data_IF_179136009421
#
_entry.id   IF_179136009421
#
_cell.length_a   1.000
_cell.length_b   1.000
_cell.length_c   1.000
_cell.angle_alpha   90.00
_cell.angle_beta   90.00
_cell.angle_gamma   90.00
#
_symmetry.space_group_name_H-M   'P 1'
#
loop_
_entity.id
_entity.type
_entity.pdbx_description
1 polymer ?
#
# COMPACT_ATOMS: atom_id res chain seq x y z
N UNK A 1 -10.87 -12.01 32.34
CA UNK A 1 -10.90 -12.21 33.61
C UNK A 1 -9.53 -12.62 34.39
N UNK A 2 -8.57 -11.78 35.47
CA UNK A 2 -7.96 -11.61 36.08
C UNK A 2 -8.16 -13.11 37.55
N UNK A 3 -6.81 -14.04 37.47
CA UNK A 3 -7.09 -15.04 38.26
C UNK A 3 -6.12 -14.55 38.91
N UNK A 4 -5.83 -14.05 40.39
CA UNK A 4 -4.66 -14.22 41.29
C UNK A 4 -4.25 -15.65 41.60
N UNK A 5 -3.24 -16.24 41.56
CA UNK A 5 -2.56 -17.37 41.83
C UNK A 5 -1.75 -17.10 43.24
N UNK A 6 -2.29 -17.58 44.45
CA UNK A 6 -0.97 -17.94 45.70
C UNK A 6 -0.29 -18.65 45.23
N UNK A 7 1.31 -18.68 45.39
CA UNK A 7 2.02 -19.95 45.81
C UNK A 7 2.62 -19.71 46.96
N UNK A 8 2.44 -20.88 47.76
CA UNK A 8 3.47 -20.69 49.01
C UNK A 8 4.89 -21.56 48.70
N UNK A 9 5.37 -20.98 48.67
CA UNK A 9 7.20 -21.20 49.25
C UNK A 9 7.67 -22.67 50.16
N UNK A 10 8.61 -23.43 49.83
CA UNK A 10 8.62 -24.22 50.86
C UNK A 10 9.18 -23.24 52.49
N UNK A 11 9.22 -21.75 52.91
CA UNK A 11 9.55 -21.24 53.84
C UNK A 11 8.44 -20.70 54.03
N UNK A 12 6.97 -21.32 53.54
CA UNK A 12 5.72 -20.18 53.91
C UNK A 12 5.31 -18.97 53.44
N UNK A 13 6.54 -18.19 52.71
CA UNK A 13 6.01 -16.78 52.10
C UNK A 13 4.58 -17.33 51.14
N UNK A 14 4.08 -16.35 51.10
CA UNK A 14 3.27 -16.56 49.77
C UNK A 14 3.51 -15.31 48.35
N UNK A 15 3.54 -15.87 47.41
CA UNK A 15 3.92 -15.07 46.40
C UNK A 15 2.71 -15.24 45.25
N UNK A 16 2.08 -13.74 45.22
CA UNK A 16 1.09 -13.69 44.36
C UNK A 16 1.56 -13.01 43.25
N UNK A 17 0.61 -14.08 42.03
CA UNK A 17 1.04 -13.21 41.18
C UNK A 17 -0.58 -13.40 40.12
N UNK A 18 -0.86 -12.27 39.16
CA UNK A 18 -2.34 -12.41 38.82
C UNK A 18 -1.96 -12.47 37.14
N UNK A 19 -2.70 -13.88 36.96
CA UNK A 19 -2.35 -13.95 35.22
C UNK A 19 -4.06 -12.89 34.46
N UNK A 20 -3.65 -12.86 33.13
CA UNK A 20 -5.13 -12.19 32.43
C UNK A 20 -5.95 -13.21 31.68
N UNK A 21 -6.57 -13.89 32.00
CA UNK A 21 -7.52 -14.55 30.86
C UNK A 21 -8.87 -13.80 29.98
N UNK A 22 -8.30 -13.93 28.71
CA UNK A 22 -9.51 -13.38 27.61
C UNK A 22 -10.17 -14.56 27.25
N UNK A 23 -11.45 -14.50 27.23
CA UNK A 23 -12.21 -15.13 26.42
C UNK A 23 -12.41 -15.09 25.23
N UNK A 24 -12.12 -13.82 24.41
CA UNK A 24 -11.95 -13.55 23.29
C UNK A 24 -10.35 -13.69 22.87
N UNK A 25 -9.80 -14.00 21.75
CA UNK A 25 -8.45 -14.12 21.11
C UNK A 25 -7.52 -12.72 21.29
N UNK A 26 -7.34 -12.25 22.57
CA UNK A 26 -6.45 -11.33 23.29
C UNK A 26 -4.88 -12.05 23.67
N UNK A 27 -4.24 -11.51 22.98
CA UNK A 27 -2.34 -12.26 23.42
C UNK A 27 -2.62 -10.99 24.60
N UNK A 28 -2.04 -11.47 25.99
CA UNK A 28 -1.85 -10.53 26.88
C UNK A 28 -0.58 -9.98 27.30
N UNK A 29 0.61 -10.87 26.81
CA UNK A 29 1.61 -10.10 26.33
C UNK A 29 1.59 -8.96 25.30
N UNK A 30 1.34 -8.71 24.52
CA UNK A 30 1.44 -7.91 23.33
C UNK A 30 0.31 -6.83 23.31
N UNK A 31 -0.90 -7.23 24.01
CA UNK A 31 -2.09 -6.28 24.16
C UNK A 31 -2.85 -6.53 22.30
N UNK A 32 -2.51 -7.27 21.71
CA UNK A 32 -2.93 -7.59 20.28
C UNK A 32 -4.53 -8.25 20.89
N UNK A 33 -5.56 -7.74 20.41
CA UNK A 33 -6.87 -8.62 20.63
C UNK A 33 -7.69 -8.96 18.86
N UNK A 34 -7.85 -10.02 18.64
CA UNK A 34 -8.44 -10.06 17.48
C UNK A 34 -9.75 -10.66 17.86
N UNK A 35 -10.74 -9.30 17.26
CA UNK A 35 -12.11 -9.47 17.19
C UNK A 35 -12.95 -10.55 17.09
N UNK A 36 -13.99 -10.83 16.83
CA UNK A 36 -14.60 -12.90 16.77
C UNK A 36 -14.23 -12.50 15.15
N UNK A 37 -13.70 -13.51 14.61
CA UNK A 37 -13.44 -14.04 13.26
C UNK A 37 -15.31 -14.04 12.55
N UNK A 38 -15.29 -13.44 11.38
CA UNK A 38 -16.49 -13.34 10.62
C UNK A 38 -16.06 -13.22 8.89
N UNK A 39 -16.78 -14.04 8.50
CA UNK A 39 -16.77 -14.33 6.80
C UNK A 39 -16.01 -13.03 6.18
N UNK A 40 -16.90 -11.79 6.47
CA UNK A 40 -16.14 -10.40 5.68
C UNK A 40 -14.83 -9.62 6.24
N UNK A 41 -14.54 -10.68 7.37
CA UNK A 41 -12.56 -9.64 7.57
C UNK A 41 -11.75 -10.89 6.39
N UNK A 42 -12.14 -11.59 5.88
CA UNK A 42 -11.62 -12.15 4.64
C UNK A 42 -11.54 -11.64 3.11
N UNK A 43 -12.55 -11.01 2.80
CA UNK A 43 -12.91 -9.92 1.80
C UNK A 43 -11.67 -8.68 1.62
N UNK A 44 -11.20 -8.50 0.75
CA UNK A 44 -10.39 -7.14 0.52
C UNK A 44 -11.56 -6.05 -0.12
N UNK A 45 -12.32 -6.46 -0.17
CA UNK A 45 -13.96 -5.42 -0.32
C UNK A 45 -14.16 -5.01 0.37
N UNK A 46 -14.01 -5.48 1.93
CA UNK A 46 -14.52 -5.47 3.29
C UNK A 46 -13.96 -4.24 4.01
N UNK A 47 -13.84 -2.86 4.62
CA UNK A 47 -13.03 -2.55 5.59
C UNK A 47 -12.76 -3.46 6.66
N UNK A 48 -13.18 -4.33 7.03
CA UNK A 48 -13.08 -5.10 8.28
C UNK A 48 -11.61 -5.94 7.93
N UNK A 49 -11.65 -6.27 6.73
CA UNK A 49 -10.25 -6.95 5.81
C UNK A 49 -9.45 -6.59 5.42
N UNK A 50 -9.56 -5.55 4.68
CA UNK A 50 -8.77 -4.97 3.56
C UNK A 50 -7.49 -4.43 4.16
N UNK A 51 -6.67 -3.96 3.75
CA UNK A 51 -5.46 -3.29 4.07
C UNK A 51 -5.62 -1.75 4.11
N UNK A 52 -5.77 -1.51 5.66
CA UNK A 52 -5.98 0.19 5.25
C UNK A 52 -5.06 0.90 4.97
N UNK A 53 -3.71 0.75 4.65
CA UNK A 53 -2.73 1.52 3.40
C UNK A 53 -3.46 1.53 2.12
N UNK A 54 -3.94 0.70 1.61
CA UNK A 54 -4.27 0.02 0.44
C UNK A 54 -5.89 0.36 -0.05
N UNK A 55 -6.92 0.18 0.56
CA UNK A 55 -8.29 0.04 0.42
C UNK A 55 -8.43 -1.79 0.33
N UNK A 56 -7.61 -2.20 0.24
CA UNK A 56 -7.78 -3.80 -0.56
C UNK A 56 -6.95 -3.84 -1.78
N UNK A 57 -6.40 -3.06 -2.52
CA UNK A 57 -6.12 -3.22 -3.98
C UNK A 57 -4.65 -3.74 -3.70
N UNK A 58 -3.92 -3.65 -2.74
CA UNK A 58 -2.52 -4.91 -3.13
C UNK A 58 -1.58 -3.64 -3.44
N UNK A 59 -1.96 -2.20 -4.01
CA UNK A 59 -0.74 -1.47 -4.94
C UNK A 59 -1.33 -0.07 -4.01
N UNK A 60 -0.87 0.87 -4.53
CA UNK A 60 -1.08 2.41 -4.22
C UNK A 60 -0.21 2.55 -5.78
N UNK A 61 -0.99 3.97 -5.89
CA UNK A 61 0.04 4.97 -6.77
C UNK A 61 0.30 6.14 -6.06
N UNK A 62 1.57 6.07 -7.30
CA UNK A 62 3.00 6.93 -6.62
C UNK A 62 3.12 7.49 -8.23
N UNK A 63 3.78 8.88 -7.82
CA UNK A 63 4.48 9.49 -8.69
C UNK A 63 5.94 8.71 -9.57
N UNK A 64 5.92 8.69 -10.17
CA UNK A 64 7.07 8.06 -11.27
C UNK A 64 7.65 9.29 -11.37
N UNK A 65 8.95 8.98 -11.26
CA UNK A 65 9.95 10.16 -11.50
C UNK A 65 10.37 10.41 -12.69
N UNK A 66 10.46 8.85 -13.46
CA UNK A 66 10.95 8.98 -14.75
C UNK A 66 9.78 9.42 -15.91
N UNK A 67 8.49 9.40 -15.15
CA UNK A 67 7.13 10.25 -15.90
C UNK A 67 7.26 11.86 -15.62
N UNK A 68 7.80 12.16 -14.75
CA UNK A 68 8.25 13.69 -14.17
C UNK A 68 8.97 14.07 -14.95
N UNK A 69 10.01 13.35 -15.11
CA UNK A 69 11.32 14.24 -15.89
C UNK A 69 11.15 13.55 -17.49
N UNK A 70 9.84 14.84 -18.38
CA UNK A 70 9.82 14.71 -20.00
C UNK A 70 11.18 14.30 -20.74
N UNK A 71 12.50 15.31 -20.54
CA UNK A 71 13.69 15.38 -20.86
C UNK A 71 14.75 15.63 -20.42
N UNK A 72 15.94 15.05 -19.88
CA UNK A 72 16.78 15.12 -19.24
C UNK A 72 17.91 15.82 -19.59
N UNK A 73 17.73 16.54 -21.32
CA UNK A 73 18.45 16.70 -21.55
C UNK A 73 18.49 18.91 -21.74
N UNK A 74 17.36 19.20 -21.10
CA UNK A 74 16.82 20.24 -20.86
C UNK A 74 17.24 20.76 -19.68
N UNK A 75 17.18 21.79 -19.51
CA UNK A 75 17.21 22.45 -17.75
C UNK A 75 15.97 22.22 -17.36
N UNK A 76 15.77 22.69 -15.85
CA UNK A 76 14.37 22.41 -15.38
C UNK A 76 14.04 24.25 -15.72
N UNK A 77 14.92 25.25 -16.20
CA UNK A 77 14.15 26.69 -16.79
C UNK A 77 13.48 26.10 -18.47
N UNK A 78 14.17 25.49 -19.35
CA UNK A 78 13.47 25.11 -20.06
C UNK A 78 12.52 23.96 -20.25
N UNK A 79 12.25 23.45 -19.35
CA UNK A 79 11.41 22.44 -19.11
C UNK A 79 11.02 20.89 -18.79
N UNK A 80 12.59 20.64 -18.36
CA UNK A 80 12.68 19.33 -18.17
C UNK A 80 11.57 18.62 -17.44
N UNK A 81 11.05 18.90 -16.46
CA UNK A 81 10.06 18.79 -15.68
C UNK A 81 8.71 18.66 -15.86
N UNK A 82 8.31 18.93 -17.66
CA UNK A 82 6.88 19.35 -18.22
C UNK A 82 6.45 20.14 -17.64
N UNK A 83 5.20 20.16 -17.71
CA UNK A 83 3.91 21.16 -17.71
C UNK A 83 3.55 20.79 -15.92
N UNK A 84 4.04 20.22 -15.36
CA UNK A 84 3.59 19.79 -14.19
C UNK A 84 3.03 21.21 -12.82
N UNK A 85 3.65 21.72 -13.56
CA UNK A 85 3.55 23.62 -12.36
C UNK A 85 3.20 24.51 -13.21
N UNK A 86 2.69 24.42 -14.46
CA UNK A 86 2.08 25.29 -15.56
C UNK A 86 3.69 25.95 -16.08
N UNK A 87 3.19 27.56 -16.71
CA UNK A 87 4.95 27.92 -16.74
C UNK A 87 5.68 28.33 -15.88
N UNK A 88 7.26 28.35 -15.90
CA UNK A 88 8.42 28.61 -14.85
C UNK A 88 7.96 30.22 -14.56
N UNK A 89 7.53 31.13 -15.10
CA UNK A 89 6.76 32.26 -14.94
C UNK A 89 5.82 32.52 -13.96
N UNK A 90 4.88 31.67 -13.95
CA UNK A 90 3.66 31.88 -13.14
C UNK A 90 3.72 31.39 -11.84
N UNK A 91 5.22 30.57 -11.39
CA UNK A 91 5.41 29.95 -10.40
C UNK A 91 6.11 30.76 -9.64
N UNK A 92 5.81 32.46 -8.99
CA UNK A 92 6.48 33.39 -8.53
C UNK A 92 7.01 32.90 -6.84
N UNK A 93 6.41 32.28 -6.31
CA UNK A 93 6.94 31.57 -4.65
C UNK A 93 7.69 30.33 -5.06
N UNK A 94 7.26 28.98 -6.16
CA UNK A 94 8.14 28.34 -6.14
C UNK A 94 9.48 27.96 -6.69
N UNK A 95 9.34 29.40 -7.93
CA UNK A 95 10.53 29.44 -8.48
C UNK A 95 11.98 30.21 -7.48
N UNK A 96 11.37 30.81 -6.73
CA UNK A 96 12.41 31.38 -5.58
C UNK A 96 13.00 30.19 -4.42
N UNK A 97 11.77 29.53 -4.19
CA UNK A 97 12.14 27.91 -3.45
C UNK A 97 13.06 27.36 -4.20
N UNK A 98 13.27 26.99 -5.27
CA UNK A 98 13.69 25.88 -6.33
C UNK A 98 15.42 27.16 -6.43
N UNK A 99 15.09 28.01 -6.72
CA UNK A 99 16.45 29.15 -6.75
C UNK A 99 17.45 28.41 -5.50
N UNK A 100 16.76 28.93 -4.49
CA UNK A 100 17.23 28.61 -2.78
C UNK A 100 18.08 27.01 -2.88
N UNK A 101 17.15 26.21 -3.11
CA UNK A 101 17.52 24.78 -3.33
C UNK A 101 18.90 24.38 -4.61
N UNK A 102 18.79 25.22 -5.37
CA UNK A 102 20.49 25.36 -6.46
C UNK A 102 21.19 25.95 -5.23
N UNK A 103 21.16 27.26 -4.93
CA UNK A 103 22.10 27.70 -4.30
C UNK A 103 23.05 26.94 -2.87
N UNK A 104 22.26 26.30 -2.15
CA UNK A 104 22.23 25.29 -1.13
C UNK A 104 23.39 24.24 -1.73
N UNK A 105 22.63 23.85 -2.67
CA UNK A 105 23.35 22.68 -3.41
C UNK A 105 24.49 23.28 -4.49
N UNK A 106 24.72 24.46 -4.70
CA UNK A 106 26.20 25.29 -5.64
C UNK A 106 26.08 24.87 -7.07
N UNK A 107 24.44 24.42 -7.26
CA UNK A 107 24.10 24.02 -9.13
C UNK A 107 23.25 25.22 -9.47
N UNK A 108 23.19 25.52 -10.85
CA UNK A 108 22.03 26.48 -11.52
C UNK A 108 21.27 25.54 -12.12
N UNK A 109 19.50 26.17 -12.33
CA UNK A 109 18.76 26.04 -13.04
C UNK A 109 18.87 25.03 -14.29
N UNK A 110 19.89 26.38 -14.88
CA UNK A 110 20.21 26.40 -16.24
C UNK A 110 20.84 25.48 -16.60
N UNK A 111 21.20 24.30 -16.64
CA UNK A 111 21.94 23.55 -16.97
C UNK A 111 20.85 21.99 -17.05
N UNK A 112 21.41 21.69 -18.09
CA UNK A 112 20.86 20.38 -18.24
C UNK A 112 20.38 19.22 -17.11
N UNK A 113 19.09 18.56 -16.77
CA UNK A 113 18.85 18.11 -15.68
C UNK A 113 19.52 17.10 -15.47
N UNK A 114 20.21 16.13 -16.07
CA UNK A 114 21.11 14.92 -16.34
C UNK A 114 22.51 15.18 -15.74
N UNK A 115 22.71 16.88 -15.43
CA UNK A 115 23.99 17.28 -15.22
C UNK A 115 23.62 17.57 -14.01
N UNK A 116 22.51 18.08 -13.60
CA UNK A 116 22.57 18.14 -12.08
C UNK A 116 22.98 17.47 -10.77
N UNK A 117 23.33 17.78 -9.62
CA UNK A 117 24.30 17.25 -8.94
C UNK A 117 22.88 15.54 -8.09
N UNK A 118 23.08 14.53 -7.69
CA UNK A 118 22.39 14.01 -7.23
C UNK A 118 21.69 14.75 -6.15
N UNK A 119 22.44 14.71 -5.20
CA UNK A 119 21.84 15.06 -3.97
C UNK A 119 20.89 16.61 -4.32
N UNK A 120 21.32 17.51 -5.06
CA UNK A 120 19.70 18.25 -6.06
C UNK A 120 18.93 17.62 -6.14
N UNK A 121 18.79 16.88 -7.15
CA UNK A 121 18.03 15.71 -7.44
C UNK A 121 17.10 15.27 -6.83
N UNK A 122 17.89 14.79 -5.59
CA UNK A 122 16.98 13.92 -4.38
C UNK A 122 16.26 14.86 -3.65
N UNK A 123 16.73 16.30 -3.27
CA UNK A 123 15.89 17.05 -2.48
C UNK A 123 15.03 17.70 -3.43
N UNK A 124 14.83 17.79 -4.58
CA UNK A 124 14.06 18.70 -5.65
C UNK A 124 12.77 17.31 -5.61
N UNK A 125 12.76 16.50 -5.86
CA UNK A 125 11.95 15.36 -5.81
C UNK A 125 11.60 14.81 -4.35
N UNK A 126 11.88 14.61 -3.62
CA UNK A 126 11.52 14.05 -2.52
C UNK A 126 11.71 14.89 -1.52
N UNK A 127 11.93 16.13 -1.59
CA UNK A 127 11.98 17.35 -0.60
C UNK A 127 13.65 16.93 0.49
N UNK A 128 13.55 18.09 0.98
CA UNK A 128 14.60 17.95 2.32
C UNK A 128 14.66 17.31 3.28
N UNK A 129 13.68 16.97 3.53
CA UNK A 129 13.41 15.21 5.34
C UNK A 129 13.19 16.38 6.13
N UNK A 130 12.55 17.68 6.37
CA UNK A 130 12.59 18.72 7.62
C UNK A 130 13.75 19.36 7.73
N UNK A 131 14.79 19.17 6.55
CA UNK A 131 15.82 20.29 6.83
C UNK A 131 15.34 21.25 6.29
N UNK A 132 15.24 22.66 7.47
CA UNK A 132 15.32 24.32 6.76
C UNK A 132 16.13 24.73 6.21
N UNK A 133 15.66 25.36 4.73
CA UNK A 133 15.81 26.03 3.91
C UNK A 133 15.90 27.62 4.27
N UNK A 134 16.79 28.61 4.11
CA UNK A 134 16.16 29.79 4.45
C UNK A 134 16.60 30.61 3.05
N UNK A 135 15.26 31.55 2.73
CA UNK A 135 15.10 32.52 1.51
C UNK A 135 14.54 33.64 1.48
N UNK A 136 14.91 34.51 0.99
CA UNK A 136 14.33 35.94 1.13
C UNK A 136 13.10 36.17 0.00
N UNK A 137 11.99 35.97 0.19
CA UNK A 137 10.70 36.11 -0.76
C UNK A 137 10.40 37.34 -0.53
N UNK A 138 10.57 37.92 -2.10
CA UNK A 138 10.14 39.50 -2.59
C UNK A 138 8.59 39.61 -3.14
N UNK A 139 8.01 39.52 -2.43
CA UNK A 139 6.58 40.10 -2.83
C UNK A 139 5.86 41.03 -4.35
N UNK A 140 4.99 41.04 -4.48
CA UNK A 140 4.72 41.85 -5.70
C UNK A 140 4.43 43.41 -5.14
N UNK A 141 4.25 43.26 -4.28
CA UNK A 141 4.26 44.99 -3.25
C UNK A 141 6.01 45.19 -3.02
N UNK A 142 6.79 44.40 -3.05
CA UNK A 142 8.25 45.03 -2.92
C UNK A 142 8.76 44.62 -1.67
N UNK A 143 7.88 44.34 -0.88
CA UNK A 143 7.88 43.08 0.74
C UNK A 143 8.62 42.44 0.67
N UNK A 144 10.41 42.58 1.24
CA UNK A 144 10.97 41.54 1.84
C UNK A 144 10.26 40.07 2.75
N UNK A 145 10.20 39.00 2.84
CA UNK A 145 9.64 38.36 4.18
C UNK A 145 11.12 36.86 4.15
N UNK A 146 11.94 37.37 4.87
CA UNK A 146 12.71 36.56 5.57
C UNK A 146 11.94 34.92 5.86
N UNK A 147 12.06 33.70 5.07
CA UNK A 147 11.11 31.89 5.13
C UNK A 147 12.54 31.31 5.64
N UNK A 148 12.28 30.29 6.65
CA UNK A 148 12.61 29.21 7.09
C UNK A 148 11.97 28.13 7.25
N UNK A 149 12.16 27.64 5.73
CA UNK A 149 11.14 26.16 5.52
C UNK A 149 11.22 24.98 5.21
N UNK A 150 11.61 24.01 4.89
CA UNK A 150 11.69 22.95 4.49
C UNK A 150 10.88 22.46 3.10
N UNK A 151 11.79 22.27 2.59
CA UNK A 151 11.32 21.90 0.62
C UNK A 151 10.63 20.33 0.55
N UNK A 152 9.49 20.85 0.35
CA UNK A 152 8.27 19.54 0.63
C UNK A 152 8.74 18.45 -0.81
N UNK A 153 9.23 19.06 -1.59
CA UNK A 153 9.64 17.73 -2.64
C UNK A 153 8.49 18.25 -4.00
N UNK A 154 9.27 17.68 -4.64
CA UNK A 154 7.73 17.72 -5.90
C UNK A 154 7.18 16.60 -5.98
N UNK A 155 7.56 15.81 -5.47
CA UNK A 155 6.85 14.48 -5.82
C UNK A 155 5.87 14.09 -4.54
N UNK A 156 6.07 14.50 -2.88
CA UNK A 156 5.03 14.58 -1.88
C UNK A 156 3.90 16.02 -2.24
N UNK A 157 4.33 17.01 -3.23
CA UNK A 157 3.47 18.01 -3.06
C UNK A 157 2.35 17.66 -4.46
N UNK A 158 2.48 16.65 -4.92
CA UNK A 158 1.69 16.26 -6.11
C UNK A 158 0.77 15.34 -5.89
N UNK A 159 1.21 14.15 -4.87
CA UNK A 159 0.41 13.43 -4.39
C UNK A 159 0.00 14.00 -3.24
N UNK A 160 0.09 15.25 -2.46
CA UNK A 160 -0.73 15.72 -1.54
C UNK A 160 -1.69 16.45 -2.32
N UNK A 161 -1.96 17.30 -3.35
CA UNK A 161 -2.43 18.03 -4.66
C UNK A 161 -3.48 17.12 -4.56
N UNK A 162 -3.21 16.29 -5.68
CA UNK A 162 -3.81 14.82 -5.85
C UNK A 162 -5.07 14.28 -4.86
N UNK A 163 -4.85 14.75 -3.59
CA UNK A 163 -5.79 14.27 -2.73
C UNK A 163 -6.95 15.67 -2.34
N UNK A 164 -6.03 16.79 -2.69
CA UNK A 164 -6.82 18.13 -1.49
C UNK A 164 -7.55 18.55 -3.29
N UNK A 165 -7.15 18.56 -4.36
CA UNK A 165 -7.96 18.93 -5.34
C UNK A 165 -9.63 18.40 -5.50
N UNK A 166 -10.17 19.25 -6.55
CA UNK A 166 -11.67 19.03 -6.73
C UNK A 166 -11.76 19.16 -7.90
N UNK A 167 -10.55 19.59 -8.53
CA UNK A 167 -10.49 20.24 -10.16
C UNK A 167 -9.96 18.38 -10.86
N UNK A 168 -11.09 17.71 -11.66
CA UNK A 168 -10.48 16.96 -12.59
C UNK A 168 -9.85 16.90 -13.20
N UNK A 169 -9.24 18.03 -14.20
CA UNK A 169 -8.36 18.45 -14.96
C UNK A 169 -6.87 18.52 -13.79
N UNK A 170 -6.78 18.48 -12.97
CA UNK A 170 -5.33 18.70 -12.28
C UNK A 170 -5.31 17.13 -11.56
N UNK A 171 -6.02 16.43 -11.41
CA UNK A 171 -6.14 14.73 -11.11
C UNK A 171 -5.89 14.16 -12.12
N UNK A 172 -6.54 14.17 -13.52
CA UNK A 172 -5.52 13.65 -14.36
C UNK A 172 -4.37 13.95 -14.73
N UNK A 173 -3.86 15.31 -14.81
CA UNK A 173 -2.92 15.70 -15.04
C UNK A 173 -1.33 14.74 -14.48
N UNK A 174 -2.05 14.84 -12.81
CA UNK A 174 -1.14 14.17 -11.76
C UNK A 174 -1.25 12.72 -11.93
N UNK A 175 -2.52 11.80 -12.20
CA UNK A 175 -2.58 10.37 -12.64
C UNK A 175 -2.35 10.39 -14.04
N UNK A 176 -1.59 10.90 -14.98
CA UNK A 176 -0.81 10.24 -15.84
C UNK A 176 0.82 10.63 -15.38
N UNK A 177 1.19 10.81 -14.64
CA UNK A 177 2.59 10.70 -14.18
C UNK A 177 2.80 9.59 -12.73
N UNK A 178 1.21 9.20 -12.44
CA UNK A 178 1.50 8.10 -11.40
C UNK A 178 1.42 5.98 -12.10
N UNK A 179 2.26 5.62 -11.35
CA UNK A 179 2.31 3.90 -11.48
C UNK A 179 1.60 3.05 -10.27
N UNK A 180 1.57 2.20 -10.24
CA UNK A 180 0.88 1.13 -9.64
C UNK A 180 2.15 0.72 -9.05
N UNK A 181 2.79 1.00 -7.47
CA UNK A 181 3.66 0.19 -6.49
C UNK A 181 3.00 -0.92 -5.74
N UNK A 182 3.87 -1.59 -5.50
CA UNK A 182 3.33 -2.40 -4.51
C UNK A 182 3.05 -2.09 -3.31
N UNK A 183 2.11 -2.45 -2.18
CA UNK A 183 1.46 -1.03 -1.47
C UNK A 183 2.71 -1.43 0.10
N UNK A 184 3.49 -1.28 0.43
CA UNK A 184 4.56 -1.17 1.58
C UNK A 184 4.17 -1.62 2.89
N UNK A 185 2.92 -1.77 3.42
CA UNK A 185 2.11 -2.38 4.18
C UNK A 185 1.64 -3.87 4.14
N UNK A 186 1.09 -4.19 3.08
CA UNK A 186 0.42 -5.25 2.80
C UNK A 186 1.16 -6.30 2.07
N UNK A 187 2.28 -5.88 1.50
CA UNK A 187 3.13 -6.35 0.46
C UNK A 187 2.01 -7.27 -0.83
N UNK A 188 1.27 -6.28 -1.38
CA UNK A 188 0.65 -7.42 -2.80
C UNK A 188 -0.36 -7.93 -1.66
N UNK A 189 -0.71 -8.30 -0.36
CA UNK A 189 -1.34 -9.12 -0.15
C UNK A 189 -3.33 -8.82 0.05
N UNK A 190 -3.37 -7.61 0.30
CA UNK A 190 -4.35 -6.85 0.33
C UNK A 190 -5.55 -7.05 1.58
N UNK A 191 -4.93 -7.97 2.62
CA UNK A 191 -5.00 -7.92 3.53
C UNK A 191 -4.69 -7.57 4.56
N UNK A 192 -5.23 -7.37 6.34
CA UNK A 192 -4.65 -7.08 7.16
C UNK A 192 -3.73 -8.39 7.89
N UNK A 193 -2.56 -8.12 8.56
CA UNK A 193 -2.18 -8.80 9.05
C UNK A 193 -2.82 -9.92 10.15
N UNK A 194 -3.35 -9.65 10.78
CA UNK A 194 -4.71 -10.15 11.21
C UNK A 194 -5.51 -10.92 10.79
N UNK A 195 -5.65 -10.52 9.46
CA UNK A 195 -6.41 -11.36 8.83
C UNK A 195 -5.47 -12.80 8.12
N UNK A 196 -4.75 -12.21 7.81
CA UNK A 196 -3.64 -13.24 7.05
C UNK A 196 -2.99 -14.11 7.93
N UNK A 197 -2.71 -13.92 9.57
CA UNK A 197 -2.28 -14.65 10.67
C UNK A 197 -3.43 -16.47 10.72
N UNK A 198 -4.36 -15.98 9.98
CA UNK A 198 -5.14 -17.36 10.32
C UNK A 198 -5.30 -18.33 9.08
N UNK A 199 -5.02 -19.52 9.33
CA UNK A 199 -4.45 -20.33 8.58
C UNK A 199 -5.37 -21.11 8.63
N UNK A 200 -5.48 -22.20 7.23
CA UNK A 200 -6.42 -23.47 7.48
C UNK A 200 -5.04 -24.81 6.68
N UNK A 201 -4.69 -25.61 6.96
CA UNK A 201 -3.59 -26.47 6.51
C UNK A 201 -2.32 -26.47 6.27
N UNK A 202 -2.17 -24.93 7.18
CA UNK A 202 -0.72 -24.32 7.49
C UNK A 202 -0.75 -23.39 6.33
N UNK A 203 -1.82 -22.87 5.87
CA UNK A 203 -1.70 -21.64 4.40
C UNK A 203 -2.53 -20.80 4.92
N UNK A 204 -2.60 -19.37 4.62
CA UNK A 204 -3.57 -18.52 4.52
C UNK A 204 -4.61 -18.04 3.35
N UNK A 205 -5.64 -17.23 3.42
CA UNK A 205 -6.43 -17.19 2.29
C UNK A 205 -5.80 -16.59 1.23
N UNK A 206 -4.77 -15.71 1.18
CA UNK A 206 -4.12 -14.96 0.03
C UNK A 206 -3.16 -16.21 -0.59
N UNK A 207 -2.49 -17.31 0.15
CA UNK A 207 -1.13 -17.93 -0.16
C UNK A 207 -1.84 -18.76 -0.83
N UNK A 208 -3.40 -19.50 -0.75
CA UNK A 208 -4.06 -20.20 -1.16
C UNK A 208 -5.11 -19.44 -2.01
N UNK A 209 -5.18 -18.40 -2.84
CA UNK A 209 -5.88 -17.62 -4.14
C UNK A 209 -4.49 -17.41 -5.31
N UNK A 210 -3.50 -17.17 -4.57
CA UNK A 210 -2.27 -17.50 -5.46
C UNK A 210 -1.66 -18.67 -5.75
N UNK A 211 -2.44 -20.23 -5.60
CA UNK A 211 -2.48 -21.17 -6.30
C UNK A 211 -3.16 -21.17 -7.56
N UNK A 212 -2.81 -21.75 -8.22
CA UNK A 212 -3.32 -22.45 -9.39
C UNK A 212 -4.68 -23.33 -9.67
N UNK A 213 -5.61 -23.35 -10.09
CA UNK A 213 -6.87 -23.97 -9.76
C UNK A 213 -6.55 -25.30 -9.56
N UNK A 214 -5.73 -25.59 -10.33
CA UNK A 214 -5.15 -27.18 -9.95
C UNK A 214 -4.92 -27.27 -8.73
N UNK A 215 -3.32 -26.89 -8.68
CA UNK A 215 -3.00 -27.24 -7.19
C UNK A 215 -4.21 -26.44 -6.06
N UNK A 216 -4.82 -25.28 -5.97
CA UNK A 216 -6.28 -25.26 -5.06
C UNK A 216 -7.19 -26.66 -5.16
N UNK A 217 -7.38 -27.45 -6.15
CA UNK A 217 -7.78 -28.65 -5.74
C UNK A 217 -6.92 -29.72 -5.37
N UNK A 218 -6.01 -29.75 -5.65
CA UNK A 218 -4.89 -30.83 -5.10
C UNK A 218 -4.58 -30.51 -2.95
N UNK A 219 -4.45 -29.16 -3.10
CA UNK A 219 -4.44 -28.99 -1.67
C UNK A 219 -5.62 -29.14 -0.86
N UNK A 220 -7.24 -28.78 -1.67
CA UNK A 220 -8.47 -29.16 -0.93
C UNK A 220 -8.53 -31.32 -0.41
N UNK A 221 -7.73 -31.41 -1.39
CA UNK A 221 -7.84 -33.31 -2.14
C UNK A 221 -6.83 -33.97 -0.84
N UNK A 222 -5.93 -32.76 -0.61
CA UNK A 222 -4.74 -33.46 0.55
C UNK A 222 -5.13 -32.66 1.61
N UNK A 223 -6.12 -31.66 2.15
CA UNK A 223 -6.16 -31.22 3.37
C UNK A 223 -6.76 -31.90 4.74
N UNK A 224 -6.13 -32.36 5.44
CA UNK A 224 -6.42 -32.98 7.21
C UNK A 224 -6.91 -32.05 7.95
N UNK A 225 -7.86 -32.67 8.38
CA UNK A 225 -9.29 -31.94 9.19
C UNK A 225 -9.23 -32.58 10.35
N UNK A 226 -9.58 -32.16 11.63
CA UNK A 226 -10.09 -32.99 13.00
C UNK A 226 -11.32 -33.80 12.24
N UNK A 227 -11.60 -34.22 12.83
CA UNK A 227 -13.32 -35.08 13.18
C UNK A 227 -14.40 -34.14 12.93
N UNK A 228 -14.01 -33.29 13.89
CA UNK A 228 -14.91 -31.98 14.51
C UNK A 228 -15.16 -30.90 13.15
N UNK A 229 -13.67 -30.82 12.70
CA UNK A 229 -13.89 -29.29 11.94
C UNK A 229 -14.08 -30.04 10.50
N UNK A 230 -14.12 -31.89 9.92
CA UNK A 230 -14.94 -32.31 8.71
C UNK A 230 -15.92 -32.41 9.28
N UNK A 231 -16.79 -32.23 9.88
CA UNK A 231 -18.25 -32.27 10.24
C UNK A 231 -18.88 -30.78 9.48
N UNK A 232 -17.56 -29.97 10.43
CA UNK A 232 -18.08 -28.39 10.22
C UNK A 232 -18.24 -27.81 8.82
N UNK A 233 -17.06 -28.10 8.03
CA UNK A 233 -16.90 -28.13 6.79
C UNK A 233 -17.26 -28.54 5.66
N UNK A 234 -17.98 -29.85 5.45
CA UNK A 234 -18.27 -30.73 4.77
C UNK A 234 -18.96 -30.27 3.74
N UNK A 235 -20.18 -29.73 4.21
CA UNK A 235 -20.66 -29.04 3.23
C UNK A 235 -20.13 -27.54 2.40
N UNK A 236 -18.85 -26.57 2.82
CA UNK A 236 -18.64 -26.13 2.42
C UNK A 236 -17.21 -26.50 1.56
N UNK A 237 -16.58 -27.48 2.15
CA UNK A 237 -15.49 -28.05 1.03
C UNK A 237 -16.11 -28.80 -0.09
N UNK A 238 -17.28 -29.50 -0.37
CA UNK A 238 -17.96 -29.76 -1.15
C UNK A 238 -18.63 -29.11 -2.40
N UNK A 239 -18.46 -27.82 -1.53
CA UNK A 239 -19.27 -26.79 -2.79
C UNK A 239 -17.91 -26.16 -3.27
N UNK A 240 -16.56 -25.82 -2.40
CA UNK A 240 -15.62 -25.41 -3.20
C UNK A 240 -14.96 -25.96 -4.38
N UNK A 241 -14.85 -27.46 -3.84
CA UNK A 241 -14.16 -28.74 -4.83
C UNK A 241 -15.18 -29.20 -6.22
N UNK A 242 -16.32 -28.47 -5.88
CA UNK A 242 -17.61 -28.23 -7.08
C UNK A 242 -16.97 -27.37 -8.11
N UNK A 243 -16.79 -26.13 -7.40
CA UNK A 243 -16.68 -24.84 -8.10
C UNK A 243 -15.41 -25.03 -9.10
N UNK A 244 -14.08 -25.21 -8.32
CA UNK A 244 -13.01 -25.58 -8.63
C UNK A 244 -13.02 -26.58 -9.78
N UNK A 245 -13.31 -27.81 -9.79
CA UNK A 245 -13.70 -28.66 -10.25
C UNK A 245 -14.28 -27.98 -11.78
N UNK A 246 -15.31 -27.64 -11.82
CA UNK A 246 -15.95 -27.21 -13.02
C UNK A 246 -14.90 -25.95 -13.75
N UNK A 247 -14.26 -25.14 -13.13
CA UNK A 247 -13.13 -24.51 -13.52
C UNK A 247 -12.29 -25.21 -14.18
N UNK A 248 -11.85 -26.27 -13.85
CA UNK A 248 -10.75 -27.02 -14.43
C UNK A 248 -11.10 -27.74 -15.95
N UNK A 249 -13.15 -27.95 -15.52
CA UNK A 249 -13.34 -29.06 -16.84
C UNK A 249 -13.49 -27.72 -17.90
N UNK A 250 -13.74 -26.45 -17.75
CA UNK A 250 -13.91 -25.34 -18.81
C UNK A 250 -12.69 -24.94 -19.09
N UNK A 251 -11.06 -25.58 -18.73
CA UNK A 251 -9.75 -25.43 -19.38
C UNK A 251 -9.04 -24.07 -18.52
N UNK A 252 -9.56 -23.61 -17.67
CA UNK A 252 -9.31 -22.40 -16.37
C UNK A 252 -8.11 -22.89 -15.46
N UNK A 253 -7.64 -24.49 -15.15
CA UNK A 253 -6.87 -24.84 -14.44
C UNK A 253 -5.61 -24.58 -14.06
N UNK A 254 -5.15 -23.38 -15.12
CA UNK A 254 -3.74 -22.82 -15.15
C UNK A 254 -4.39 -21.63 -14.11
N UNK A 255 -4.85 -20.89 -14.18
CA UNK A 255 -6.00 -19.36 -13.88
C UNK A 255 -4.92 -19.97 -11.87
N UNK A 256 -5.25 -18.32 -11.57
CA UNK A 256 -4.84 -18.67 -10.21
C UNK A 256 -6.08 -17.57 -9.63
N UNK A 257 -6.49 -17.73 -8.46
CA UNK A 257 -8.08 -17.12 -7.95
C UNK A 257 -7.78 -15.37 -7.80
N UNK A 258 -6.67 -15.39 -7.15
CA UNK A 258 -6.21 -13.73 -7.37
C UNK A 258 -6.04 -12.98 -8.54
N UNK A 259 -6.08 -13.60 -9.86
CA UNK A 259 -5.68 -12.83 -11.26
C UNK A 259 -7.06 -11.17 -10.99
N UNK A 260 -6.20 -10.65 -11.15
CA UNK A 260 -7.36 -9.32 -11.25
C UNK A 260 -8.29 -9.78 -13.16
N UNK A 261 -9.29 -9.51 -12.47
CA UNK A 261 -10.36 -9.20 -14.04
C UNK A 261 -10.20 -8.95 -15.31
N UNK A 262 -9.03 -7.18 -15.18
CA UNK A 262 -8.81 -6.68 -15.74
C UNK A 262 -7.40 -7.35 -17.07
N UNK A 263 -7.41 -8.33 -16.34
CA UNK A 263 -6.37 -9.15 -17.18
C UNK A 263 -6.28 -10.37 -17.85
N UNK A 264 -7.92 -11.02 -17.58
CA UNK A 264 -8.65 -11.91 -18.11
C UNK A 264 -8.55 -11.78 -19.75
N UNK A 265 -8.35 -12.65 -20.59
CA UNK A 265 -8.53 -12.78 -21.91
C UNK A 265 -10.41 -12.51 -22.19
N UNK A 266 -10.97 -12.40 -23.40
CA UNK A 266 -12.19 -12.25 -23.64
C UNK A 266 -12.53 -13.65 -23.07
N UNK A 267 -12.07 -14.64 -23.89
CA UNK A 267 -12.02 -16.14 -23.67
C UNK A 267 -12.25 -17.01 -22.42
N UNK A 268 -11.28 -16.42 -21.27
CA UNK A 268 -10.85 -16.29 -20.32
C UNK A 268 -12.70 -16.04 -19.39
N UNK A 269 -12.76 -14.88 -19.61
CA UNK A 269 -14.01 -14.42 -18.85
C UNK A 269 -15.33 -15.00 -19.63
N UNK A 270 -15.23 -15.32 -20.29
CA UNK A 270 -16.42 -16.17 -21.24
C UNK A 270 -16.59 -17.28 -20.20
N UNK A 271 -15.75 -18.53 -20.66
CA UNK A 271 -15.56 -19.25 -19.77
C UNK A 271 -16.05 -19.01 -18.05
N UNK A 272 -15.71 -18.15 -17.61
CA UNK A 272 -15.59 -18.01 -16.05
C UNK A 272 -17.28 -17.27 -15.97
N UNK A 273 -17.90 -17.40 -16.92
CA UNK A 273 -19.08 -16.50 -16.85
C UNK A 273 -20.05 -17.53 -16.81
N UNK A 274 -19.74 -18.55 -17.74
CA UNK A 274 -20.40 -19.94 -17.73
C UNK A 274 -20.03 -20.73 -16.71
N UNK A 275 -19.44 -20.47 -15.83
CA UNK A 275 -19.17 -21.50 -14.15
C UNK A 275 -19.60 -20.51 -12.93
N UNK A 276 -20.35 -19.33 -12.79
CA UNK A 276 -21.08 -19.12 -11.88
C UNK A 276 -22.61 -18.87 -12.07
#
# INVERSE_FOLDING_TARGET
VNVLFQVKDESGYSNEFMETYSTNFACPEHGVCIEKMEPRMFSFNSPYGACDNCGGLGFTLRIDPDRLVTDENLSILDGALGNVFGSMDAMGWYRHMLNTLADVHHTDLSIPYKDLPEAFKEDLLYGTKGRKISYDYVSRAGKVSHMNHPFEGIIPNLERRYGETNSDYIKEKISDLQEEAVCKVCHGKRLKDKVLAVTVGGINIIDLTEKSVLDAIDFFDKLELSERDQKIAAMVLKEIKGRLGFLKSVGLGYLTLDRSSGTLSGGEAQRIRLAT
#
